data_IF_715451252030
#
_entry.id   IF_715451252030
#
_cell.length_a   1.000
_cell.length_b   1.000
_cell.length_c   1.000
_cell.angle_alpha   90.00
_cell.angle_beta   90.00
_cell.angle_gamma   90.00
#
_symmetry.space_group_name_H-M   'P 1'
#
loop_
_entity.id
_entity.type
_entity.pdbx_description
1 polymer ?
#
# COMPACT_ATOMS: atom_id res chain seq x y z
N UNK A 1 10.40 -18.33 -6.08
CA UNK A 1 10.10 -17.10 -7.88
C UNK A 1 8.74 -17.52 -7.97
N UNK A 2 7.85 -16.05 -8.43
CA UNK A 2 6.85 -16.67 -8.93
C UNK A 2 6.96 -16.12 -10.79
N UNK A 3 6.46 -17.24 -11.54
CA UNK A 3 6.42 -16.95 -13.24
C UNK A 3 5.31 -16.49 -13.42
N UNK A 4 4.74 -15.67 -14.10
CA UNK A 4 3.80 -15.35 -15.27
C UNK A 4 4.15 -14.82 -16.33
N UNK A 5 3.83 -15.58 -17.31
CA UNK A 5 4.51 -15.65 -18.55
C UNK A 5 5.58 -14.83 -18.74
N UNK A 6 5.78 -13.86 -19.15
CA UNK A 6 7.13 -13.16 -19.37
C UNK A 6 7.83 -12.22 -18.57
N UNK A 7 6.96 -12.26 -17.36
CA UNK A 7 7.98 -11.89 -16.12
C UNK A 7 8.10 -12.87 -15.09
N UNK A 8 9.36 -12.63 -14.05
CA UNK A 8 9.62 -13.45 -12.63
C UNK A 8 9.50 -12.36 -11.65
N UNK A 9 8.76 -12.52 -10.90
CA UNK A 9 8.66 -11.85 -9.73
C UNK A 9 9.73 -12.65 -8.55
N UNK A 10 10.37 -12.04 -7.53
CA UNK A 10 11.11 -12.52 -6.84
C UNK A 10 11.20 -11.59 -5.52
N UNK A 11 11.46 -12.15 -4.74
CA UNK A 11 11.67 -11.64 -3.10
C UNK A 11 12.76 -11.80 -2.78
N UNK A 12 13.76 -10.88 -2.15
CA UNK A 12 14.97 -10.36 -1.78
C UNK A 12 15.34 -11.56 -0.93
N UNK A 13 14.96 -12.40 0.01
CA UNK A 13 15.50 -13.60 0.36
C UNK A 13 14.20 -14.66 -0.46
N UNK A 14 14.69 -16.00 -0.04
CA UNK A 14 13.69 -17.05 -0.22
C UNK A 14 13.09 -17.04 0.54
N UNK A 15 11.85 -17.95 1.16
CA UNK A 15 10.92 -18.22 2.26
C UNK A 15 10.44 -19.42 1.44
N UNK A 16 10.04 -20.40 1.84
CA UNK A 16 9.41 -21.99 1.64
C UNK A 16 7.59 -21.45 2.55
N UNK A 17 7.67 -20.63 2.88
CA UNK A 17 6.36 -20.14 3.81
C UNK A 17 6.06 -19.45 3.98
N UNK A 18 4.73 -18.20 4.17
CA UNK A 18 4.62 -17.04 4.88
C UNK A 18 3.50 -17.06 5.15
N UNK A 19 3.25 -16.88 6.49
CA UNK A 19 1.73 -15.78 7.10
C UNK A 19 1.19 -14.38 6.17
N UNK A 20 0.05 -14.13 6.01
CA UNK A 20 -0.11 -12.90 5.87
C UNK A 20 0.75 -12.01 6.48
N UNK A 21 1.12 -11.88 7.96
CA UNK A 21 1.48 -11.09 8.81
C UNK A 21 2.87 -10.69 8.05
N UNK A 22 3.63 -11.76 7.85
CA UNK A 22 5.26 -11.91 7.72
C UNK A 22 5.32 -11.64 6.32
N UNK A 23 4.52 -11.41 5.23
CA UNK A 23 4.29 -10.94 3.80
C UNK A 23 4.36 -9.16 4.11
N UNK A 24 3.93 -8.83 4.94
CA UNK A 24 3.67 -7.59 5.05
C UNK A 24 5.37 -7.46 6.25
N UNK A 25 5.65 -7.61 7.37
CA UNK A 25 6.92 -7.70 7.69
C UNK A 25 8.16 -8.11 6.86
N UNK A 26 8.42 -8.84 5.95
CA UNK A 26 9.60 -9.28 5.10
C UNK A 26 9.53 -8.86 3.78
N UNK A 27 8.24 -7.96 3.55
CA UNK A 27 8.11 -7.16 2.29
C UNK A 27 7.89 -8.58 1.09
N UNK A 28 7.01 -9.20 0.97
CA UNK A 28 6.92 -10.36 -0.03
C UNK A 28 6.46 -9.82 -0.87
N UNK A 29 7.34 -9.49 -2.15
CA UNK A 29 6.78 -9.16 -3.19
C UNK A 29 5.72 -10.70 -3.73
N UNK A 30 6.67 -11.43 -4.22
CA UNK A 30 5.57 -12.73 -4.25
C UNK A 30 4.41 -13.03 -3.19
N UNK A 31 4.22 -12.76 -2.23
CA UNK A 31 3.18 -13.56 -1.15
C UNK A 31 2.20 -12.13 -1.50
N UNK A 32 2.31 -10.54 -1.11
CA UNK A 32 1.22 -9.65 -2.09
C UNK A 32 1.15 -10.00 -3.31
N UNK A 33 1.77 -10.85 -4.71
CA UNK A 33 1.00 -10.78 -5.86
C UNK A 33 -0.30 -12.19 -5.76
N UNK A 34 0.28 -13.14 -5.14
CA UNK A 34 -0.74 -14.32 -4.58
C UNK A 34 -1.73 -14.12 -4.15
N UNK A 35 -1.88 -13.05 -3.16
CA UNK A 35 -2.59 -12.73 -2.50
C UNK A 35 -3.71 -11.91 -3.59
N UNK A 36 -3.11 -10.88 -4.46
CA UNK A 36 -4.04 -10.20 -5.57
C UNK A 36 -4.57 -10.63 -6.78
N UNK A 37 -3.79 -12.02 -6.84
CA UNK A 37 -4.42 -12.87 -8.15
C UNK A 37 -5.74 -13.51 -7.26
N UNK A 38 -5.65 -14.13 -6.22
CA UNK A 38 -6.51 -14.81 -5.26
C UNK A 38 -7.75 -13.66 -5.45
N UNK A 39 -7.60 -12.52 -5.08
CA UNK A 39 -8.50 -11.36 -4.48
C UNK A 39 -9.16 -11.07 -6.00
N UNK A 40 -8.82 -11.51 -7.43
CA UNK A 40 -8.85 -10.90 -8.33
C UNK A 40 -8.99 -9.61 -8.49
N UNK A 41 -9.26 -9.07 -9.82
CA UNK A 41 -9.00 -7.50 -9.92
C UNK A 41 -10.29 -6.42 -9.39
N UNK A 42 -11.16 -6.94 -9.49
CA UNK A 42 -12.51 -6.27 -9.15
C UNK A 42 -12.77 -5.79 -7.09
N UNK A 43 -12.17 -7.30 -6.75
CA UNK A 43 -12.08 -6.62 -5.19
C UNK A 43 -10.84 -6.02 -4.96
N UNK A 44 -9.68 -6.16 -5.60
CA UNK A 44 -8.44 -4.86 -5.29
C UNK A 44 -8.69 -4.25 -5.69
N UNK A 45 -9.66 -3.96 -7.06
CA UNK A 45 -10.04 -2.19 -7.04
C UNK A 45 -10.79 -1.63 -6.35
N UNK A 46 -11.81 -1.86 -5.67
CA UNK A 46 -12.67 -1.97 -4.71
C UNK A 46 -12.43 -1.76 -3.52
N UNK A 47 -11.10 -2.58 -3.27
CA UNK A 47 -9.97 -2.07 -1.86
C UNK A 47 -9.54 -0.95 -1.80
N UNK A 48 -9.01 -0.47 -3.02
CA UNK A 48 -8.10 0.84 -3.27
C UNK A 48 -8.70 2.02 -3.35
N UNK A 49 -10.15 1.80 -3.67
CA UNK A 49 -11.57 2.65 -3.99
C UNK A 49 -12.11 2.97 -2.29
N UNK A 50 -11.67 1.84 -1.35
CA UNK A 50 -12.59 1.61 -0.25
C UNK A 50 -11.34 3.02 0.89
N UNK A 51 -9.89 2.28 0.47
CA UNK A 51 -9.01 3.29 1.15
C UNK A 51 -8.24 4.22 0.38
N UNK A 52 -9.34 5.25 -0.34
CA UNK A 52 -9.15 6.16 -0.64
C UNK A 52 -8.11 6.76 -2.04
N UNK A 53 -8.01 5.80 -2.30
CA UNK A 53 -6.56 6.26 -3.42
C UNK A 53 -6.81 6.05 -4.63
N UNK A 54 -7.97 5.73 -5.22
CA UNK A 54 -8.58 6.32 -6.89
C UNK A 54 -9.52 7.46 -6.53
N UNK A 55 -9.84 8.49 -5.42
CA UNK A 55 -10.24 9.24 -5.18
C UNK A 55 -9.97 10.62 -5.01
N UNK A 56 -9.94 11.92 -5.75
CA UNK A 56 -9.46 12.80 -4.90
C UNK A 56 -9.62 12.92 -3.72
N UNK A 57 -8.91 13.51 -2.94
CA UNK A 57 -9.10 14.26 -1.61
C UNK A 57 -9.98 15.18 -1.31
N UNK A 58 -10.69 14.91 -0.16
CA UNK A 58 -11.87 15.69 0.12
C UNK A 58 -11.28 16.59 1.04
N UNK A 59 -10.32 17.94 0.42
CA UNK A 59 -9.70 18.98 1.26
C UNK A 59 -10.00 20.42 0.79
N UNK A 60 -10.38 20.99 1.64
CA UNK A 60 -10.76 22.58 1.04
C UNK A 60 -9.98 23.58 0.73
N UNK A 61 -8.70 22.83 -0.50
CA UNK A 61 -7.60 23.55 -0.90
C UNK A 61 -7.22 23.15 -2.26
N UNK A 62 -7.49 24.40 -2.66
CA UNK A 62 -6.95 24.84 -4.10
C UNK A 62 -5.84 23.82 -4.75
N UNK A 63 -6.30 23.23 -5.95
CA UNK A 63 -5.50 22.25 -6.55
C UNK A 63 -4.18 20.99 -6.22
N UNK A 64 -4.89 20.36 -4.96
CA UNK A 64 -5.10 19.16 -4.03
C UNK A 64 -4.26 18.07 -4.95
N UNK A 65 -3.39 17.21 -5.58
CA UNK A 65 -2.93 16.47 -6.01
C UNK A 65 -3.78 14.99 -5.65
N UNK A 66 -4.10 14.17 -6.59
CA UNK A 66 -4.25 12.97 -6.02
C UNK A 66 -4.14 11.78 -7.35
N UNK A 67 -3.61 10.40 -6.62
CA UNK A 67 -3.74 9.55 -7.31
C UNK A 67 -4.22 8.81 -8.82
N UNK A 68 -3.80 8.30 -9.18
CA UNK A 68 -4.55 7.57 -10.80
C UNK A 68 -4.15 5.81 -10.73
N UNK A 69 -5.01 5.34 -10.86
CA UNK A 69 -5.15 3.62 -11.05
C UNK A 69 -5.94 3.76 -12.68
N UNK A 70 -4.83 3.04 -13.41
CA UNK A 70 -5.58 2.45 -15.02
C UNK A 70 -6.41 1.62 -14.73
N UNK A 71 -7.86 2.04 -14.86
CA UNK A 71 -9.04 0.98 -14.74
C UNK A 71 -8.63 0.59 -16.38
N UNK A 72 -8.83 -1.06 -16.40
CA UNK A 72 -8.67 -1.68 -17.23
C UNK A 72 -9.73 -2.85 -17.67
N UNK A 73 -10.72 -3.27 -18.71
CA UNK A 73 -11.07 -4.31 -19.03
C UNK A 73 -11.25 -5.62 -18.81
N UNK A 74 -9.60 -5.77 -19.36
CA UNK A 74 -8.94 -7.00 -19.13
C UNK A 74 -7.44 -6.61 -18.68
N UNK A 75 -7.70 -6.67 -17.22
CA UNK A 75 -6.68 -6.84 -16.78
C UNK A 75 -5.94 -8.24 -16.80
N UNK A 76 -3.97 -8.31 -17.32
CA UNK A 76 -3.84 -9.61 -16.91
C UNK A 76 -3.00 -10.11 -16.01
N UNK A 77 -2.57 -11.46 -15.62
CA UNK A 77 -2.12 -11.92 -14.60
C UNK A 77 -0.78 -10.74 -14.03
N UNK A 78 -0.06 -11.25 -14.86
CA UNK A 78 1.03 -10.40 -14.46
C UNK A 78 0.88 -8.76 -14.13
N UNK A 79 -0.02 -8.17 -14.77
CA UNK A 79 -0.09 -6.70 -14.22
C UNK A 79 -0.96 -6.82 -12.80
N UNK A 80 -2.01 -7.94 -12.86
CA UNK A 80 -2.49 -7.23 -11.15
C UNK A 80 -1.48 -8.40 -10.04
N UNK A 81 -0.94 -9.21 -10.17
CA UNK A 81 0.23 -9.27 -9.88
C UNK A 81 1.03 -8.32 -9.18
N UNK A 82 1.45 -7.40 -10.48
CA UNK A 82 2.12 -5.97 -9.52
C UNK A 82 1.48 -4.80 -8.97
N UNK A 83 -0.05 -4.99 -9.33
CA UNK A 83 -0.86 -4.36 -8.76
C UNK A 83 -0.75 -4.46 -7.02
N UNK A 84 -0.70 -5.53 -6.95
CA UNK A 84 -0.87 -6.33 -5.59
C UNK A 84 0.97 -5.67 -4.28
N UNK A 85 1.73 -5.07 -5.18
CA UNK A 85 2.86 -4.62 -4.24
C UNK A 85 2.96 -3.30 -4.74
N UNK A 86 2.16 -2.49 -5.36
CA UNK A 86 2.10 -1.18 -5.57
C UNK A 86 2.91 -0.28 -7.02
N UNK A 87 2.70 -1.57 -7.57
CA UNK A 87 3.17 -0.91 -9.57
C UNK A 87 1.74 -0.61 -10.33
N UNK A 88 1.41 0.19 -11.17
CA UNK A 88 0.31 0.52 -11.76
C UNK A 88 -0.36 1.14 -10.87
N UNK A 89 -0.26 1.64 -10.00
CA UNK A 89 -0.73 2.90 -9.18
C UNK A 89 -0.14 3.84 -8.70
N UNK A 90 -0.35 5.35 -9.26
CA UNK A 90 0.31 6.40 -8.29
C UNK A 90 -0.76 7.07 -6.98
N UNK A 91 0.21 7.46 -6.43
CA UNK A 91 -0.99 7.66 -5.09
C UNK A 91 -0.13 9.48 -4.58
N UNK A 92 -0.77 10.00 -4.13
CA UNK A 92 -0.18 11.17 -3.26
C UNK A 92 0.13 10.58 -2.07
N UNK A 93 1.21 12.07 -1.35
CA UNK A 93 1.52 11.47 -0.09
C UNK A 93 0.13 11.81 1.23
N UNK A 94 -0.85 12.46 0.71
CA UNK A 94 -1.98 12.71 1.92
C UNK A 94 -2.86 11.66 1.45
N UNK A 95 -2.70 10.54 0.53
CA UNK A 95 -3.88 9.95 0.30
C UNK A 95 -3.10 8.72 0.94
N UNK A 96 -1.97 8.04 1.17
CA UNK A 96 -1.19 7.16 2.28
C UNK A 96 -1.47 7.41 3.29
N UNK A 97 -1.12 8.89 3.78
CA UNK A 97 -1.49 9.20 5.18
C UNK A 97 -3.09 8.55 5.66
N UNK A 98 -4.05 8.96 4.52
CA UNK A 98 -4.90 8.51 5.13
C UNK A 98 -5.59 7.14 4.98
N UNK A 99 -4.82 6.67 4.21
CA UNK A 99 -5.10 5.29 4.20
C UNK A 99 -4.32 4.51 5.27
N UNK A 100 -3.61 4.90 5.45
CA UNK A 100 -2.65 4.33 7.19
C UNK A 100 -3.50 4.60 8.22
N UNK A 101 -4.38 6.03 8.41
CA UNK A 101 -5.34 6.70 9.56
C UNK A 101 -6.25 5.58 9.67
N UNK A 102 -6.53 4.86 8.78
CA UNK A 102 -7.60 3.48 8.87
C UNK A 102 -7.24 2.77 10.00
N UNK A 103 -6.01 2.16 9.58
CA UNK A 103 -5.44 0.94 10.91
C UNK A 103 -5.88 1.63 12.31
N UNK A 104 -4.75 3.12 12.84
CA UNK A 104 -4.93 3.94 13.89
C UNK A 104 -5.64 4.12 14.64
N UNK A 105 -7.49 4.52 13.26
CA UNK A 105 -8.87 4.41 13.62
C UNK A 105 -9.32 3.44 13.94
N UNK A 106 -8.81 2.08 14.08
CA UNK A 106 -9.86 1.10 14.52
C UNK A 106 -10.11 0.58 12.90
N UNK A 107 -10.18 0.64 11.65
CA UNK A 107 -10.90 0.67 10.58
C UNK A 107 -11.50 1.12 10.36
N UNK A 108 -11.78 2.65 10.54
CA UNK A 108 -12.35 3.96 10.13
C UNK A 108 -11.86 4.74 9.19
N UNK A 109 -11.92 4.82 7.78
CA UNK A 109 -11.39 6.51 7.18
C UNK A 109 -12.17 7.42 7.46
N UNK A 110 -11.53 8.55 7.82
CA UNK A 110 -11.88 9.75 7.95
C UNK A 110 -11.14 10.33 7.09
N UNK A 111 -12.46 11.54 6.23
CA UNK A 111 -11.36 12.71 5.26
C UNK A 111 -10.91 13.62 6.09
N UNK A 112 -9.65 14.32 5.43
CA UNK A 112 -9.09 15.49 5.80
C UNK A 112 -9.60 16.79 6.03
N UNK A 113 -9.26 17.15 7.80
CA UNK A 113 -9.73 18.65 7.93
C UNK A 113 -8.21 19.42 7.69
N UNK A 114 -9.03 20.75 7.25
CA UNK A 114 -7.92 22.12 7.45
C UNK A 114 -8.17 22.58 8.79
N UNK A 115 -9.00 22.76 8.91
CA UNK A 115 -10.19 23.86 10.25
C UNK A 115 -10.34 22.87 11.52
N UNK A 116 -10.51 23.58 12.21
CA UNK A 116 -10.57 22.48 13.35
C UNK A 116 -12.32 22.19 13.47
N UNK A 117 -12.93 23.72 12.91
CA UNK A 117 -14.81 23.34 13.16
C UNK A 117 -15.18 22.92 11.84
N UNK A 118 -14.50 22.28 10.85
CA UNK A 118 -15.22 21.54 9.68
C UNK A 118 -15.70 20.03 10.44
N UNK A 119 -16.64 19.47 9.52
CA UNK A 119 -17.04 18.34 9.73
C UNK A 119 -16.67 17.60 8.57
N UNK A 120 -16.16 16.67 8.99
CA UNK A 120 -15.44 15.38 8.01
C UNK A 120 -16.09 14.34 8.01
N UNK A 121 -16.59 13.94 6.83
CA UNK A 121 -17.22 12.17 6.53
C UNK A 121 -16.10 11.20 7.05
N UNK A 122 -16.97 10.21 7.83
CA UNK A 122 -16.24 8.85 8.12
C UNK A 122 -17.05 7.49 7.75
N UNK A 123 -16.18 6.64 7.33
CA UNK A 123 -16.72 5.06 7.28
C UNK A 123 -16.30 3.92 7.45
N UNK A 124 -16.68 3.49 8.08
CA UNK A 124 -16.10 1.73 8.26
C UNK A 124 -15.69 0.99 7.22
N UNK A 125 -13.97 0.99 6.96
CA UNK A 125 -13.15 0.26 5.74
C UNK A 125 -12.89 -1.43 6.17
N UNK A 126 -12.13 -1.11 7.31
CA UNK A 126 -12.02 -2.99 7.62
C UNK A 126 -12.85 -2.51 9.14
N UNK A 127 -12.98 -4.19 9.41
CA UNK A 127 -12.86 -4.34 10.64
C UNK A 127 -11.54 -3.84 11.89
N UNK A 128 -12.63 -3.53 13.37
CA UNK A 128 -11.30 -3.29 14.07
C UNK A 128 -10.32 -4.47 14.67
N UNK A 129 -10.75 -5.74 14.37
CA UNK A 129 -9.99 -6.69 14.80
C UNK A 129 -8.73 -7.04 13.31
N UNK A 130 -9.01 -6.48 12.00
CA UNK A 130 -8.34 -6.31 10.24
C UNK A 130 -7.36 -5.53 11.33
N UNK A 131 -8.02 -4.29 11.63
CA UNK A 131 -7.38 -3.06 11.77
C UNK A 131 -5.87 -3.18 12.53
N UNK A 132 -6.19 -3.90 14.03
CA UNK A 132 -5.42 -4.17 14.81
C UNK A 132 -4.27 -5.31 14.59
N UNK A 133 -4.72 -6.23 13.38
CA UNK A 133 -3.52 -7.29 13.07
C UNK A 133 -2.85 -7.12 12.31
N UNK A 134 -3.17 -6.01 11.34
CA UNK A 134 -2.00 -4.95 10.31
C UNK A 134 -1.14 -4.23 11.32
N UNK A 135 -1.79 -3.43 12.45
CA UNK A 135 -0.67 -2.57 13.25
C UNK A 135 0.26 -3.61 13.72
N UNK A 136 -0.32 -4.56 14.19
CA UNK A 136 0.58 -5.83 14.86
C UNK A 136 1.89 -6.28 13.80
N UNK A 137 1.35 -6.41 12.25
CA UNK A 137 2.33 -6.54 11.22
C UNK A 137 3.33 -5.55 11.20
N UNK A 138 2.61 -4.29 11.18
CA UNK A 138 3.37 -3.35 11.24
C UNK A 138 4.25 -2.52 11.68
N UNK A 139 4.19 -3.11 13.11
CA UNK A 139 5.37 -3.01 14.40
C UNK A 139 6.08 -4.08 13.79
N UNK A 140 6.29 -5.46 14.03
CA UNK A 140 6.82 -6.42 13.50
C UNK A 140 7.93 -6.13 12.37
N UNK A 141 7.18 -5.55 11.49
CA UNK A 141 8.10 -4.68 10.09
C UNK A 141 9.24 -3.60 10.48
N UNK A 142 8.70 -2.85 11.53
CA UNK A 142 9.85 -2.32 12.28
C UNK A 142 10.66 -2.54 13.27
N UNK A 143 10.27 -3.52 13.71
CA UNK A 143 10.91 -4.12 14.84
C UNK A 143 12.37 -5.61 13.80
N UNK A 144 11.35 -6.28 13.51
CA UNK A 144 12.20 -7.32 13.02
C UNK A 144 12.27 -7.59 11.54
N UNK A 145 11.99 -6.45 10.61
CA UNK A 145 11.08 -6.50 8.97
C UNK A 145 12.07 -5.43 8.18
N UNK A 146 11.87 -5.02 7.05
CA UNK A 146 12.67 -4.54 6.34
C UNK A 146 12.80 -2.52 6.93
N UNK A 147 11.62 -2.08 8.40
CA UNK A 147 11.66 -1.14 8.48
C UNK A 147 12.33 -0.59 9.61
N UNK A 148 13.24 -2.01 10.45
CA UNK A 148 14.25 -1.54 11.43
C UNK A 148 15.22 -0.35 11.43
N UNK A 149 15.37 -0.16 10.51
CA UNK A 149 15.81 1.97 10.34
C UNK A 149 15.40 2.76 11.12
N UNK A 150 14.08 2.60 10.87
CA UNK A 150 13.12 3.54 11.35
C UNK A 150 12.51 3.49 12.85
N UNK A 151 13.19 2.41 13.26
CA UNK A 151 12.59 2.38 14.59
C UNK A 151 13.51 3.15 15.44
N UNK A 152 12.51 4.08 16.79
CA UNK A 152 12.85 5.02 17.44
C UNK A 152 12.76 4.16 18.84
N UNK A 153 13.86 4.38 19.64
CA UNK A 153 13.38 3.39 21.38
C UNK A 153 12.84 4.74 22.07
N UNK A 154 11.72 3.89 22.86
CA UNK A 154 10.34 4.04 24.16
C UNK A 154 9.07 4.74 23.23
N UNK A 155 9.48 4.40 22.04
CA UNK A 155 8.21 4.22 21.32
C UNK A 155 7.48 3.10 20.63
N UNK A 156 5.98 3.05 20.83
CA UNK A 156 5.64 1.76 19.67
C UNK A 156 5.13 2.49 18.57
N UNK A 157 5.46 1.61 17.53
CA UNK A 157 5.59 2.33 16.34
C UNK A 157 5.50 0.97 14.82
N UNK A 158 4.68 1.22 13.77
CA UNK A 158 4.08 0.62 12.67
C UNK A 158 4.67 1.08 11.62
N UNK A 159 5.31 0.52 10.67
CA UNK A 159 5.84 1.15 9.75
C UNK A 159 6.21 0.05 8.46
N UNK A 160 5.92 0.86 6.94
CA UNK A 160 6.26 -0.20 5.46
C UNK A 160 6.85 0.88 5.22
N UNK A 161 8.24 0.12 4.41
CA UNK A 161 9.18 0.28 3.69
C UNK A 161 8.59 0.15 2.08
N UNK A 162 8.59 1.51 1.59
CA UNK A 162 8.61 1.24 -0.16
C UNK A 162 9.14 1.45 -0.72
N UNK A 163 10.06 0.86 -2.35
CA UNK A 163 10.86 1.20 -2.96
C UNK A 163 10.29 0.94 -4.37
N UNK A 164 10.08 1.75 -5.05
CA UNK A 164 9.80 1.49 -6.48
C UNK A 164 10.68 2.31 -7.39
N UNK A 165 10.73 1.84 -8.61
CA UNK A 165 11.22 2.59 -10.28
C UNK A 165 10.88 3.54 -10.61
N UNK A 166 11.46 4.88 -10.84
CA UNK A 166 10.47 5.89 -11.16
C UNK A 166 10.05 5.49 -13.05
N UNK A 167 8.70 5.81 -13.34
CA UNK A 167 8.33 6.20 -14.99
C UNK A 167 9.28 7.23 -15.04
N UNK A 168 10.13 6.83 -16.40
CA UNK A 168 10.58 7.76 -17.89
C UNK A 168 9.43 7.89 -18.73
N UNK A 169 9.16 8.98 -19.24
CA UNK A 169 8.31 9.27 -20.02
C UNK A 169 8.51 8.55 -21.64
N UNK A 170 7.95 7.48 -22.12
CA UNK A 170 8.25 7.22 -23.64
C UNK A 170 8.55 6.26 -23.45
N UNK A 171 9.29 5.94 -22.15
CA UNK A 171 10.01 3.97 -21.84
C UNK A 171 10.11 3.30 -20.59
N UNK A 172 8.57 3.66 -20.04
CA UNK A 172 8.67 2.45 -18.83
C UNK A 172 9.36 2.81 -17.75
N UNK A 173 9.68 1.83 -16.92
CA UNK A 173 9.99 1.63 -15.48
C UNK A 173 11.86 1.59 -15.64
N UNK A 174 12.13 3.03 -15.00
CA UNK A 174 13.74 3.33 -15.32
C UNK A 174 14.54 2.66 -14.10
N UNK A 175 15.31 1.78 -14.88
CA UNK A 175 16.36 0.64 -14.10
C UNK A 175 17.16 1.26 -12.73
N UNK A 176 17.80 2.45 -13.36
CA UNK A 176 18.57 3.58 -11.89
C UNK A 176 18.19 4.46 -11.84
N UNK A 177 16.82 4.64 -12.04
CA UNK A 177 16.01 5.60 -10.65
C UNK A 177 15.05 5.23 -9.87
N UNK A 178 15.05 5.54 -8.93
CA UNK A 178 14.36 4.89 -7.65
C UNK A 178 13.44 5.89 -6.64
N UNK A 179 12.47 5.85 -6.23
CA UNK A 179 11.85 6.62 -5.04
C UNK A 179 11.66 5.68 -4.39
N UNK A 180 12.15 6.23 -2.90
CA UNK A 180 11.98 5.18 -1.68
C UNK A 180 11.21 6.03 -0.72
N UNK A 181 10.37 5.32 -0.03
CA UNK A 181 9.81 5.89 1.11
C UNK A 181 9.51 4.99 2.09
N UNK A 182 9.76 5.27 3.42
CA UNK A 182 9.57 4.52 4.54
C UNK A 182 8.20 5.61 5.66
N UNK A 183 7.26 4.74 5.78
CA UNK A 183 6.24 5.08 6.69
C UNK A 183 6.07 4.34 7.73
N UNK A 184 6.27 5.50 9.07
CA UNK A 184 6.16 5.40 10.27
C UNK A 184 4.70 5.77 10.94
#
# INVERSE_FOLDING_TARGET
RLYLNDKIIVDSKQYEKLTPAEIITYSSQIGASKIALELGYDDLKSNYYDFGFTKPISINFPSSAFGYMAIKDNIVDKELASLGYGYGLTISPFQIASAYSVFANNGIFKDFKLLKDENVSSRRVISESTASNILKALEMATKDGTGKAANVNGFSQGGKTGTVHQIRSGSGYAEDMYLSLIHI
#
